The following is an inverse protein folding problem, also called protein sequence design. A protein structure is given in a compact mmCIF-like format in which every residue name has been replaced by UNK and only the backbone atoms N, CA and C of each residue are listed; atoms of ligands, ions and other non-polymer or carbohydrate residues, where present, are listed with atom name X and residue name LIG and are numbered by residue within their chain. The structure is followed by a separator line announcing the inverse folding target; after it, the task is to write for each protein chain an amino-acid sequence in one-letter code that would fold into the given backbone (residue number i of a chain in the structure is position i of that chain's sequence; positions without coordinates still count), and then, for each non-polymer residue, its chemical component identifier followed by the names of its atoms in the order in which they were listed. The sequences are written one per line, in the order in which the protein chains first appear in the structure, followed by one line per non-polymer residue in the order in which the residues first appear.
data_IF_858013553506
#
_entry.id   IF_858013553506
#
_cell.length_a   1.000
_cell.length_b   1.000
_cell.length_c   1.000
_cell.angle_alpha   90.00
_cell.angle_beta   90.00
_cell.angle_gamma   90.00
#
_symmetry.space_group_name_H-M   'P 1'
#
loop_
_entity.id
_entity.type
_entity.pdbx_description
1 polymer ?
#
# COMPACT_ATOMS: atom_id res chain seq x y z
N UNK A 1 15.89 18.51 -0.69
CA UNK A 1 14.96 17.40 -0.72
C UNK A 1 15.19 16.44 -1.89
N UNK A 2 15.37 14.87 -1.68
CA UNK A 2 15.20 14.26 -2.72
C UNK A 2 14.01 14.09 -2.96
N UNK A 3 13.05 14.01 -4.77
CA UNK A 3 11.88 14.14 -5.67
C UNK A 3 10.97 13.01 -5.21
N UNK A 4 9.99 12.70 -3.96
CA UNK A 4 9.27 12.10 -4.46
C UNK A 4 8.75 11.16 -5.34
N UNK A 5 8.82 10.05 -5.69
CA UNK A 5 8.07 9.89 -7.12
C UNK A 5 7.49 8.30 -6.70
N UNK A 6 5.90 8.52 -6.57
CA UNK A 6 5.01 7.22 -6.53
C UNK A 6 4.64 6.30 -7.96
N UNK A 7 5.09 5.22 -7.98
CA UNK A 7 4.82 3.90 -8.58
C UNK A 7 3.62 3.22 -8.57
N UNK A 8 2.22 3.85 -9.53
CA UNK A 8 0.94 3.58 -9.15
C UNK A 8 0.23 2.85 -10.34
N UNK A 9 -1.19 3.15 -9.92
CA UNK A 9 -2.09 2.82 -11.05
C UNK A 9 -3.16 3.44 -10.34
N UNK A 10 -4.35 4.14 -11.34
CA UNK A 10 -5.19 4.76 -10.81
C UNK A 10 -6.48 4.04 -9.71
N UNK A 11 -7.05 3.01 -10.09
CA UNK A 11 -7.53 2.03 -9.13
C UNK A 11 -7.24 1.34 -8.28
N UNK A 12 -6.04 1.51 -7.78
CA UNK A 12 -5.43 0.80 -6.40
C UNK A 12 -5.56 1.76 -5.42
N UNK A 13 -6.56 0.40 -4.40
CA UNK A 13 -7.09 1.32 -3.30
C UNK A 13 -6.00 1.93 -2.84
N UNK A 14 -4.98 0.74 -2.13
CA UNK A 14 -3.90 0.79 -1.39
C UNK A 14 -3.07 2.12 -2.26
N UNK A 15 -2.95 2.62 -3.77
CA UNK A 15 -2.21 3.79 -3.96
C UNK A 15 -3.24 4.93 -3.45
N UNK A 16 -4.04 5.00 -3.44
CA UNK A 16 -5.15 6.09 -3.41
C UNK A 16 -4.99 6.50 -1.50
N UNK A 17 -4.73 5.82 -1.30
CA UNK A 17 -4.23 6.06 0.73
C UNK A 17 -3.23 6.24 1.04
N UNK A 18 -2.06 6.45 -0.12
CA UNK A 18 -1.27 7.36 -0.07
C UNK A 18 -1.14 8.15 -1.25
N UNK A 19 -1.67 8.51 -2.28
CA UNK A 19 -2.10 9.57 -2.73
C UNK A 19 -2.83 10.60 -1.68
N UNK A 20 -3.55 9.78 -0.96
CA UNK A 20 -4.40 10.75 0.03
C UNK A 20 -3.43 11.42 1.13
N UNK A 21 -2.41 9.83 1.73
CA UNK A 21 -0.93 10.68 2.91
C UNK A 21 -0.75 11.75 2.29
N UNK A 22 -0.45 11.64 0.39
CA UNK A 22 0.72 13.23 0.11
C UNK A 22 -0.56 14.33 0.16
N UNK A 23 -1.41 14.00 -0.10
CA UNK A 23 -2.87 15.59 0.52
C UNK A 23 -2.50 15.86 1.44
N UNK A 24 -2.79 15.13 2.78
CA UNK A 24 -2.61 15.19 3.91
C UNK A 24 -1.30 16.19 4.74
N UNK A 25 -0.29 15.95 3.82
CA UNK A 25 0.88 16.81 4.23
C UNK A 25 1.34 17.33 3.13
N UNK A 26 0.19 17.86 2.01
CA UNK A 26 0.96 19.17 1.22
C UNK A 26 2.02 18.56 0.20
N UNK A 27 2.24 17.67 0.40
CA UNK A 27 3.61 17.19 -0.53
C UNK A 27 3.45 17.37 -2.00
N UNK A 28 4.51 17.26 -3.05
CA UNK A 28 4.59 17.77 -3.96
C UNK A 28 5.79 16.33 -4.30
N UNK A 29 4.67 15.51 -5.69
CA UNK A 29 4.99 14.32 -5.91
C UNK A 29 5.35 13.96 -7.73
N UNK A 30 5.95 13.09 -7.86
CA UNK A 30 5.78 12.54 -9.33
C UNK A 30 4.98 11.20 -9.15
N UNK A 31 4.34 11.47 -10.69
CA UNK A 31 3.17 10.22 -10.64
C UNK A 31 3.62 9.22 -11.56
N UNK A 32 4.28 8.26 -11.48
CA UNK A 32 4.83 7.25 -12.36
C UNK A 32 3.98 6.14 -12.19
N UNK A 33 2.64 5.94 -13.82
CA UNK A 33 1.84 5.01 -14.14
C UNK A 33 2.06 3.82 -14.08
N UNK A 34 1.69 2.85 -14.07
CA UNK A 34 2.61 1.04 -13.55
C UNK A 34 1.61 0.69 -14.13
N UNK A 35 1.75 -0.84 -14.75
CA UNK A 35 0.89 -1.67 -15.08
C UNK A 35 0.10 -2.27 -14.06
N UNK A 36 -1.16 -2.81 -13.92
CA UNK A 36 -2.03 -3.28 -12.78
C UNK A 36 -1.92 -4.70 -12.39
N UNK A 37 -1.40 -5.29 -13.49
CA UNK A 37 -0.84 -6.62 -13.58
C UNK A 37 0.63 -7.12 -14.35
N UNK A 38 1.00 -8.52 -14.44
CA UNK A 38 1.96 -8.61 -14.99
C UNK A 38 2.20 -8.73 -16.54
N UNK A 39 3.01 -8.27 -16.98
CA UNK A 39 4.39 -7.89 -16.71
C UNK A 39 4.72 -6.52 -16.56
N UNK A 40 5.29 -6.37 -15.53
CA UNK A 40 6.17 -4.83 -14.91
C UNK A 40 7.38 -4.52 -15.49
N UNK A 41 8.09 -4.49 -16.13
CA UNK A 41 9.03 -4.84 -16.88
C UNK A 41 9.92 -3.14 -16.36
N UNK A 42 9.62 -2.46 -15.67
CA UNK A 42 9.95 -1.19 -15.56
C UNK A 42 9.89 -0.95 -13.79
N UNK A 43 9.30 -1.98 -13.54
CA UNK A 43 8.83 -1.83 -11.82
C UNK A 43 10.02 -2.98 -11.30
N UNK A 44 9.93 -3.57 -11.80
CA UNK A 44 10.59 -4.76 -11.97
C UNK A 44 12.37 -5.03 -11.09
N UNK A 45 13.02 -4.23 -12.07
CA UNK A 45 14.02 -4.12 -11.71
C UNK A 45 14.37 -2.68 -10.67
N UNK A 46 13.27 -2.00 -10.43
CA UNK A 46 13.39 -1.12 -9.09
C UNK A 46 13.23 -2.02 -7.87
N UNK A 47 12.24 -2.86 -8.19
CA UNK A 47 12.28 -3.63 -7.08
C UNK A 47 13.57 -4.58 -6.33
N UNK A 48 13.55 -5.44 -7.29
CA UNK A 48 14.33 -6.76 -7.26
C UNK A 48 13.49 -7.84 -7.19
N UNK A 49 12.25 -7.41 -7.84
CA UNK A 49 11.14 -8.90 -8.10
C UNK A 49 9.41 -8.69 -6.88
N UNK A 50 9.89 -7.28 -6.27
CA UNK A 50 8.68 -7.09 -5.62
C UNK A 50 7.43 -6.44 -6.55
N UNK A 51 6.16 -6.71 -6.66
CA UNK A 51 5.33 -6.42 -7.87
C UNK A 51 3.95 -5.40 -7.39
N UNK A 52 3.98 -5.38 -6.20
CA UNK A 52 2.79 -4.84 -5.47
C UNK A 52 2.51 -3.22 -5.81
N UNK A 53 1.70 -2.86 -5.46
CA UNK A 53 1.50 -1.14 -5.63
C UNK A 53 0.47 -0.70 -4.63
N UNK A 54 1.46 0.89 -3.62
CA UNK A 54 2.13 1.46 -4.52
C UNK A 54 3.75 0.79 -4.12
N UNK A 55 4.71 1.42 -4.97
CA UNK A 55 6.20 1.34 -3.80
C UNK A 55 6.36 2.86 -4.40
N UNK A 56 6.90 3.80 -3.58
CA UNK A 56 7.38 4.97 -3.17
C UNK A 56 8.67 5.16 -3.61
N UNK A 57 9.56 6.04 -4.76
CA UNK A 57 10.85 5.95 -4.62
C UNK A 57 11.80 7.16 -4.39
N UNK A 58 12.91 7.40 -4.03
CA UNK A 58 13.32 8.57 -3.73
C UNK A 58 15.13 8.39 -4.04
N UNK A 59 15.15 9.10 -5.29
CA UNK A 59 16.45 8.56 -5.86
C UNK A 59 17.36 6.87 -6.06
N UNK A 60 17.75 6.47 -5.41
CA UNK A 60 18.22 4.81 -5.33
C UNK A 60 17.21 4.22 -4.19
N UNK A 61 16.54 4.43 -3.24
CA UNK A 61 15.94 4.16 -2.61
C UNK A 61 14.40 4.41 -2.92
N UNK A 62 14.12 2.63 -2.16
CA UNK A 62 12.69 2.50 -2.64
C UNK A 62 11.65 1.61 -1.53
N UNK A 63 10.81 2.18 -1.28
CA UNK A 63 9.93 1.59 0.20
C UNK A 63 8.41 0.83 -0.77
N UNK A 64 8.86 -0.16 -0.50
CA UNK A 64 7.91 -0.87 -0.66
C UNK A 64 6.50 -1.30 0.31
N UNK A 65 5.26 -1.40 0.44
CA UNK A 65 4.28 -1.28 1.03
C UNK A 65 3.58 -0.05 1.86
N UNK A 66 2.59 0.47 1.90
CA UNK A 66 2.14 1.63 2.16
C UNK A 66 2.47 1.90 3.54
N UNK A 67 2.51 1.02 4.71
CA UNK A 67 3.17 1.25 6.25
C UNK A 67 4.58 1.43 6.16
N UNK A 68 5.24 1.25 5.12
CA UNK A 68 6.98 1.20 4.98
C UNK A 68 6.70 3.03 4.39
N UNK A 69 5.77 3.22 3.83
CA UNK A 69 6.00 4.25 2.90
C UNK A 69 5.52 5.26 3.79
N UNK A 70 4.43 5.11 4.36
CA UNK A 70 4.07 6.09 5.18
C UNK A 70 4.65 6.57 6.39
N UNK A 71 5.75 5.65 6.92
CA UNK A 71 6.37 6.03 8.13
C UNK A 71 7.74 7.03 7.48
N UNK A 72 7.68 6.58 6.57
CA UNK A 72 8.84 7.70 5.38
C UNK A 72 8.70 8.93 5.38
N UNK A 73 7.47 8.66 4.79
CA UNK A 73 6.72 10.22 4.95
C UNK A 73 6.75 11.43 6.01
N UNK A 74 6.43 10.54 7.01
CA UNK A 74 6.05 11.22 8.69
C UNK A 74 7.71 11.31 8.90
N UNK A 75 8.70 11.09 8.57
CA UNK A 75 9.89 11.19 8.85
C UNK A 75 10.68 12.02 7.62
N UNK A 76 10.43 12.42 7.40
CA UNK A 76 10.79 13.50 6.22
C UNK A 76 10.37 14.59 6.51
N UNK A 77 8.98 14.43 6.41
CA UNK A 77 7.91 15.15 7.11
C UNK A 77 6.87 15.88 8.05
N UNK A 78 7.66 15.61 9.54
CA UNK A 78 6.93 15.36 10.67
C UNK A 78 5.45 15.43 10.59
N UNK A 79 5.78 16.85 10.65
CA UNK A 79 3.56 17.68 10.75
C UNK A 79 2.95 18.07 9.01
N UNK A 80 1.86 17.80 9.09
CA UNK A 80 0.84 17.13 9.61
C UNK A 80 1.35 15.37 9.70
N UNK A 81 1.05 15.15 11.35
CA UNK A 81 1.79 13.66 11.21
C UNK A 81 0.30 12.57 10.81
N UNK A 82 1.07 11.61 9.69
CA UNK A 82 -0.10 10.38 9.47
C UNK A 82 -0.09 9.35 11.08
N UNK A 83 0.89 9.33 11.39
CA UNK A 83 0.81 8.67 12.75
C UNK A 83 1.08 9.91 13.76
N UNK A 84 0.63 10.70 14.71
CA UNK A 84 0.64 11.21 15.76
C UNK A 84 1.12 10.07 17.49
N UNK A 85 2.03 10.42 17.57
CA UNK A 85 3.03 9.43 18.79
C UNK A 85 1.94 8.80 19.76
N UNK A 86 0.91 10.01 19.89
CA UNK A 86 -0.78 9.39 21.03
C UNK A 86 -1.51 8.43 20.55
N UNK A 87 -1.71 8.82 19.21
CA UNK A 87 -2.47 7.67 18.52
C UNK A 87 -1.92 6.23 17.76
N UNK A 88 -0.51 6.61 17.75
CA UNK A 88 0.37 5.27 17.39
C UNK A 88 -0.37 4.44 17.20
N UNK A 89 -0.85 3.38 18.63
CA UNK A 89 -0.95 2.46 19.01
C UNK A 89 -2.37 2.18 18.61
N UNK A 90 -3.15 2.84 18.79
CA UNK A 90 -4.65 2.62 18.08
C UNK A 90 -4.69 2.95 16.84
N UNK A 91 -4.19 4.08 16.32
CA UNK A 91 -4.28 4.02 14.66
C UNK A 91 -3.71 2.91 14.10
N UNK A 92 -2.78 2.52 14.33
CA UNK A 92 -1.83 0.97 13.86
C UNK A 92 -2.94 -0.05 13.71
N UNK A 93 -3.68 -0.23 15.00
CA UNK A 93 -4.55 -1.56 15.46
C UNK A 93 -5.66 -1.35 14.33
N UNK A 94 -6.41 0.13 14.32
CA UNK A 94 -7.66 -0.09 13.59
C UNK A 94 -7.13 0.21 12.10
N UNK A 95 -5.67 0.18 11.26
CA UNK A 95 -5.13 -0.04 9.98
C UNK A 95 -4.75 -1.48 10.13
N UNK A 96 -4.25 -2.00 10.78
CA UNK A 96 -4.16 -3.62 10.79
C UNK A 96 -5.51 -4.38 10.83
N UNK A 97 -6.51 -3.83 11.42
CA UNK A 97 -8.16 -4.48 11.31
C UNK A 97 -9.03 -4.01 9.93
N UNK A 98 -8.69 -2.88 9.57
CA UNK A 98 -9.11 -2.44 8.29
C UNK A 98 -8.33 -2.98 6.83
N UNK A 99 -7.19 -3.41 7.13
CA UNK A 99 -6.43 -4.07 5.51
C UNK A 99 -6.51 -5.30 5.47
N UNK A 100 -6.71 -5.90 6.72
CA UNK A 100 -7.21 -7.67 6.80
C UNK A 100 -8.60 -8.11 6.87
N UNK A 101 -9.38 -7.46 7.68
CA UNK A 101 -10.70 -8.00 7.99
C UNK A 101 -11.91 -6.96 7.03
N UNK A 102 -11.85 -5.86 7.07
CA UNK A 102 -12.55 -4.54 6.03
C UNK A 102 -12.59 -4.89 4.79
N UNK A 103 -11.31 -4.43 4.27
CA UNK A 103 -10.94 -4.56 2.82
C UNK A 103 -10.63 -5.49 2.08
N UNK A 104 -10.84 -6.86 2.47
CA UNK A 104 -10.85 -8.03 1.69
C UNK A 104 -12.23 -8.41 1.54
N UNK A 105 -13.25 -8.53 2.43
CA UNK A 105 -14.22 -8.42 1.76
C UNK A 105 -14.97 -7.30 0.93
N UNK A 106 -14.82 -6.20 1.32
CA UNK A 106 -15.15 -4.84 0.14
C UNK A 106 -14.76 -5.16 -1.53
N UNK A 107 -13.12 -5.37 -1.39
CA UNK A 107 -13.36 -6.03 -2.85
C UNK A 107 -13.30 -7.07 -3.34
N UNK A 108 -13.63 -8.06 -2.67
CA UNK A 108 -14.10 -9.31 -2.91
C UNK A 108 -15.66 -9.07 -3.84
N UNK A 109 -16.43 -8.45 -2.95
CA UNK A 109 -17.89 -7.87 -2.98
C UNK A 109 -17.57 -7.04 -4.21
N UNK A 110 -17.09 -5.95 -3.85
CA UNK A 110 -16.96 -5.34 -5.58
C UNK A 110 -16.25 -6.09 -7.10
N UNK A 111 -15.38 -6.23 -6.99
CA UNK A 111 -14.69 -7.22 -7.85
C UNK A 111 -15.78 -8.44 -8.56
N UNK A 112 -16.52 -8.83 -7.60
CA UNK A 112 -17.42 -10.31 -8.25
C UNK A 112 -18.62 -9.48 -8.43
N UNK A 113 -19.11 -8.42 -8.04
CA UNK A 113 -20.48 -7.80 -8.41
C UNK A 113 -20.31 -6.96 -10.16
N UNK A 114 -19.00 -6.88 -10.09
CA UNK A 114 -18.65 -6.36 -10.97
C UNK A 114 -17.31 -7.15 -12.41
N UNK A 115 -17.81 -8.24 -12.27
CA UNK A 115 -17.15 -8.73 -12.81
C UNK A 115 -16.92 -9.22 -14.31
N UNK A 116 -18.08 -8.70 -14.74
CA UNK A 116 -18.07 -8.53 -16.66
C UNK A 116 -17.65 -7.37 -17.10
N UNK A 117 -17.54 -5.89 -15.85
CA UNK A 117 -16.58 -5.06 -16.56
C UNK A 117 -15.90 -4.91 -16.52
N UNK A 118 -15.12 -5.64 -15.55
CA UNK A 118 -13.38 -5.69 -15.28
C UNK A 118 -13.05 -6.50 -15.99
N UNK A 119 -11.11 -6.20 -16.30
CA UNK A 119 -10.58 -6.77 -17.12
C UNK A 119 -10.33 -8.11 -16.60
N UNK A 120 -10.99 -8.78 -17.20
CA UNK A 120 -10.97 -10.55 -16.59
C UNK A 120 -8.94 -10.61 -16.55
N UNK A 121 -8.06 -10.27 -17.15
CA UNK A 121 -6.70 -10.62 -16.92
C UNK A 121 -6.66 -10.14 -15.46
N UNK A 122 -6.84 -8.79 -14.61
CA UNK A 122 -6.81 -8.86 -13.21
C UNK A 122 -7.42 -9.86 -12.52
N UNK A 123 -8.09 -10.50 -12.58
CA UNK A 123 -8.96 -12.09 -11.62
C UNK A 123 -7.84 -13.12 -12.08
N UNK A 124 -7.27 -13.02 -13.27
CA UNK A 124 -6.25 -14.15 -13.63
C UNK A 124 -4.59 -13.67 -12.78
N UNK A 125 -4.36 -12.43 -12.94
CA UNK A 125 -3.20 -12.46 -12.24
C UNK A 125 -3.16 -11.90 -10.53
N UNK A 126 -4.17 -11.81 -10.04
CA UNK A 126 -4.52 -11.94 -8.26
C UNK A 126 -4.60 -13.48 -8.00
N UNK A 127 -5.29 -14.10 -8.82
CA UNK A 127 -5.02 -15.51 -8.66
C UNK A 127 -4.23 -16.33 -8.57
N UNK A 128 -3.00 -15.84 -9.82
CA UNK A 128 -1.96 -16.56 -9.74
C UNK A 128 -0.68 -16.14 -8.73
N UNK A 129 -0.96 -15.14 -8.30
CA UNK A 129 -0.15 -14.25 -7.02
C UNK A 129 -0.51 -15.26 -5.83
N UNK A 130 -1.47 -16.23 -5.69
CA UNK A 130 -1.30 -16.72 -4.75
C UNK A 130 -2.14 -18.33 -5.17
N UNK A 131 -1.48 -18.50 -5.92
CA UNK A 131 -0.85 -19.97 -6.46
C UNK A 131 -1.91 -20.97 -6.49
N UNK A 132 -3.38 -19.79 -7.22
CA UNK A 132 -4.58 -20.17 -7.39
C UNK A 132 -5.05 -20.38 -9.20
N UNK A 133 -5.49 -21.10 -9.71
CA UNK A 133 -6.41 -21.27 -11.08
C UNK A 133 -7.40 -19.83 -11.10
N UNK A 134 -7.21 -19.53 -12.06
CA UNK A 134 -7.89 -18.22 -12.85
C UNK A 134 -9.92 -18.33 -12.56
N UNK A 135 -10.27 -17.52 -11.49
CA UNK A 135 -11.78 -17.95 -11.19
C UNK A 135 -12.62 -17.75 -12.49
N UNK A 136 -13.62 -18.40 -12.35
CA UNK A 136 -15.01 -17.69 -13.52
C UNK A 136 -16.11 -17.01 -12.91
N UNK A 137 -16.33 -16.05 -13.42
CA UNK A 137 -16.97 -15.37 -13.61
C UNK A 137 -18.13 -15.85 -12.62
N UNK A 138 -18.86 -16.62 -12.56
CA UNK A 138 -19.67 -17.68 -11.44
C UNK A 138 -19.32 -17.53 -10.26
N UNK A 139 -17.93 -18.24 -10.27
CA UNK A 139 -17.21 -18.16 -9.20
C UNK A 139 -17.53 -16.23 -8.19
N UNK A 140 -16.74 -15.72 -9.07
CA UNK A 140 -16.40 -14.63 -8.70
C UNK A 140 -17.60 -13.70 -7.82
N UNK A 141 -19.17 -14.24 -8.85
CA UNK A 141 -20.13 -13.59 -8.06
C UNK A 141 -21.10 -14.21 -7.07
N UNK A 142 -20.80 -15.74 -6.80
CA UNK A 142 -20.82 -16.50 -5.73
C UNK A 142 -19.99 -16.13 -4.67
N UNK A 143 -18.24 -15.47 -4.44
CA UNK A 143 -17.70 -15.05 -4.12
C UNK A 143 -18.34 -13.88 -3.02
N UNK A 144 -18.98 -12.70 -4.32
CA UNK A 144 -19.43 -11.48 -3.82
C UNK A 144 -20.67 -11.48 -3.07
N UNK A 145 -21.23 -12.25 -3.09
CA UNK A 145 -22.77 -12.50 -1.84
C UNK A 145 -21.99 -13.05 -0.93
N UNK A 146 -21.02 -13.64 -0.85
CA UNK A 146 -20.75 -14.01 0.84
C UNK A 146 -19.89 -13.48 1.49
N UNK A 147 -19.02 -12.25 0.69
CA UNK A 147 -17.96 -11.31 0.85
C UNK A 147 -19.34 -10.34 1.27
N UNK A 148 -20.84 -9.78 0.77
CA UNK A 148 -21.04 -9.34 1.22
C UNK A 148 -21.99 -9.12 2.76
N UNK A 149 -22.30 -10.56 2.93
CA UNK A 149 -22.36 -11.12 4.40
C UNK A 149 -21.66 -10.71 5.87
N UNK A 150 -20.14 -10.82 5.11
CA UNK A 150 -19.22 -10.02 5.83
C UNK A 150 -19.06 -8.41 5.74
N UNK A 151 -19.04 -8.19 4.91
CA UNK A 151 -18.77 -6.48 4.74
C UNK A 151 -19.81 -5.54 5.37
N UNK A 152 -21.31 -6.21 5.67
CA UNK A 152 -22.48 -5.06 5.98
C UNK A 152 -21.89 -5.02 7.24
N UNK A 153 -21.83 -5.89 8.78
CA UNK A 153 -21.09 -5.66 9.47
C UNK A 153 -20.05 -4.81 10.14
N UNK A 154 -18.92 -4.79 9.42
CA UNK A 154 -18.26 -3.69 9.50
C UNK A 154 -18.19 -2.35 8.82
N UNK A 155 -19.17 -2.58 7.64
CA UNK A 155 -19.33 -1.61 7.45
C UNK A 155 -20.40 -0.78 8.81
N UNK A 156 -21.37 -1.32 9.80
CA UNK A 156 -22.02 -0.43 10.78
C UNK A 156 -21.10 -0.46 12.15
N UNK A 157 -19.70 -1.01 12.32
CA UNK A 157 -18.56 -0.58 12.76
C UNK A 157 -17.91 0.91 12.48
N UNK A 158 -17.36 0.86 11.50
CA UNK A 158 -17.12 2.27 10.86
C UNK A 158 -18.23 3.35 11.37
N UNK A 159 -19.10 3.24 11.19
CA UNK A 159 -20.57 4.30 11.17
C UNK A 159 -20.39 4.45 12.37
N UNK A 160 -20.53 3.40 13.11
CA UNK A 160 -20.39 3.31 15.00
C UNK A 160 -18.99 4.15 15.41
N UNK A 161 -17.95 3.99 14.75
CA UNK A 161 -16.89 4.87 15.09
C UNK A 161 -16.97 6.06 15.25
N UNK A 162 -17.95 6.39 14.18
CA UNK A 162 -17.98 8.01 14.09
C UNK A 162 -19.25 8.55 15.07
N UNK A 163 -19.81 7.52 16.12
CA UNK A 163 -20.53 8.46 16.77
C UNK A 163 -20.27 9.47 17.91
N UNK A 164 -18.99 9.59 18.09
CA UNK A 164 -18.50 10.85 19.07
C UNK A 164 -18.87 11.84 18.17
N UNK A 165 -18.88 12.03 16.78
CA UNK A 165 -19.41 13.61 16.49
C UNK A 165 -18.26 14.27 15.79
N UNK A 166 -16.82 13.54 15.78
CA UNK A 166 -15.68 14.55 15.77
C UNK A 166 -15.33 14.30 14.07
N UNK A 167 -14.57 14.80 13.72
CA UNK A 167 -14.43 15.11 12.02
C UNK A 167 -13.78 13.19 11.39
N UNK A 168 -12.91 12.91 12.36
CA UNK A 168 -12.12 11.75 12.10
C UNK A 168 -12.87 10.71 13.01
N UNK A 169 -11.69 9.64 12.68
CA UNK A 169 -12.12 8.50 12.90
C UNK A 169 -11.27 8.42 14.37
N UNK A 170 -10.43 8.70 14.74
CA UNK A 170 -9.82 8.89 15.96
C UNK A 170 -9.06 10.36 17.10
N UNK A 171 -9.53 11.23 15.96
CA UNK A 171 -9.26 12.76 15.93
C UNK A 171 -10.53 13.73 15.69
N UNK A 172 -9.79 14.62 15.55
CA UNK A 172 -10.15 16.46 15.07
C UNK A 172 -9.42 16.27 13.31
N UNK A 173 -7.82 16.27 13.99
CA UNK A 173 -7.01 15.72 12.90
C UNK A 173 -6.86 14.48 11.88
N UNK A 174 -7.09 14.03 11.02
CA UNK A 174 -7.12 13.08 9.79
C UNK A 174 -5.61 12.17 10.20
N UNK A 175 -5.74 10.75 10.03
CA UNK A 175 -4.51 10.05 10.71
C UNK A 175 -4.40 9.13 10.11
N UNK A 176 -3.71 7.90 10.02
CA UNK A 176 -3.09 6.79 8.83
C UNK A 176 -4.43 5.88 9.45
N UNK A 177 -5.03 6.10 10.53
CA UNK A 177 -6.42 5.68 10.25
C UNK A 177 -7.64 5.50 9.74
N UNK A 178 -8.20 6.68 9.17
CA UNK A 178 -8.50 7.39 8.17
C UNK A 178 -8.28 6.89 6.86
N UNK A 179 -6.87 6.97 6.71
CA UNK A 179 -6.76 6.53 5.20
C UNK A 179 -6.27 5.21 4.91
N UNK A 180 -6.86 4.12 6.18
CA UNK A 180 -6.66 2.53 5.98
C UNK A 180 -8.26 2.39 5.72
N UNK A 181 -9.05 2.72 6.65
CA UNK A 181 -10.61 2.78 6.63
C UNK A 181 -11.19 3.53 5.50
N UNK A 182 -10.61 4.52 4.53
CA UNK A 182 -11.13 4.73 3.72
C UNK A 182 -11.20 4.18 2.19
N UNK A 183 -9.99 3.84 2.19
CA UNK A 183 -9.80 2.97 0.73
C UNK A 183 -10.30 1.85 0.37
N UNK A 184 -10.70 1.03 1.85
CA UNK A 184 -11.80 0.03 1.55
C UNK A 184 -12.65 0.12 1.13
N UNK A 185 -13.15 0.84 1.81
CA UNK A 185 -15.05 2.04 0.92
C UNK A 185 -14.58 2.30 -0.43
N UNK A 186 -13.72 3.34 -0.44
CA UNK A 186 -13.53 3.69 -1.59
C UNK A 186 -13.74 3.22 -3.17
N UNK A 187 -12.70 1.99 -2.86
CA UNK A 187 -13.05 0.74 -3.83
C UNK A 187 -14.40 0.45 -3.94
N UNK A 188 -15.74 0.38 -3.33
CA UNK A 188 -16.99 0.50 -3.41
C UNK A 188 -17.50 1.23 -4.38
N UNK A 189 -16.82 2.36 -4.84
CA UNK A 189 -17.09 3.47 -5.81
C UNK A 189 -16.42 4.18 -6.56
N UNK A 190 -15.14 3.54 -6.69
CA UNK A 190 -13.67 3.44 -7.80
C UNK A 190 -14.18 3.65 -8.95
N UNK A 191 -13.72 4.60 -9.76
CA UNK A 191 -13.91 4.27 -11.20
C UNK A 191 -15.16 4.11 -11.77
N UNK A 192 -15.32 2.85 -12.45
CA UNK A 192 -16.60 1.99 -13.21
C UNK A 192 -17.26 0.79 -11.79
N UNK A 193 -16.48 1.20 -10.70
CA UNK A 193 -17.03 0.19 -9.72
C UNK A 193 -18.48 0.26 -9.63
N UNK A 194 -19.72 -0.18 -9.21
CA UNK A 194 -21.01 0.02 -9.06
C UNK A 194 -21.37 -0.76 -7.82
N UNK A 195 -20.94 -0.41 -6.86
CA UNK A 195 -20.80 -0.79 -4.99
C UNK A 195 -21.40 0.13 -3.92
N UNK A 196 -22.23 1.25 -4.25
CA UNK A 196 -21.80 2.87 -3.68
C UNK A 196 -23.28 2.68 -2.90
N UNK A 197 -24.20 1.96 -3.31
CA UNK A 197 -25.37 1.48 -2.45
C UNK A 197 -24.97 0.81 -1.02
N UNK A 198 -24.22 0.21 -1.11
CA UNK A 198 -23.84 -0.45 0.31
C UNK A 198 -23.86 1.02 1.43
N UNK A 199 -23.30 1.87 0.91
CA UNK A 199 -22.60 2.67 1.94
C UNK A 199 -23.92 3.78 2.08
N UNK A 200 -25.15 4.04 1.37
CA UNK A 200 -26.55 4.76 1.29
C UNK A 200 -26.96 4.95 3.04
N UNK A 201 -26.93 3.91 3.52
CA UNK A 201 -27.42 3.85 4.93
C UNK A 201 -26.44 4.52 5.85
N UNK A 202 -25.81 4.78 5.57
CA UNK A 202 -24.19 5.01 6.36
C UNK A 202 -24.17 7.03 6.09
N UNK A 203 -24.97 7.32 6.63
CA UNK A 203 -24.47 9.21 6.76
C UNK A 203 -23.52 9.79 7.29
N UNK A 204 -23.10 8.99 8.37
CA UNK A 204 -21.96 9.61 9.28
C UNK A 204 -20.58 9.24 8.63
N UNK A 205 -20.36 7.99 7.59
CA UNK A 205 -19.45 7.46 7.13
C UNK A 205 -19.40 8.20 5.85
N UNK A 206 -20.48 8.64 4.72
CA UNK A 206 -20.35 9.09 3.79
C UNK A 206 -19.96 10.77 3.97
N UNK A 207 -20.40 11.11 5.28
CA UNK A 207 -19.80 12.55 5.84
C UNK A 207 -18.18 12.77 5.68
N UNK A 208 -18.27 11.37 6.35
CA UNK A 208 -16.60 11.14 7.09
C UNK A 208 -15.57 10.72 5.47
N UNK A 209 -16.59 10.21 4.60
CA UNK A 209 -15.35 10.15 2.90
C UNK A 209 -16.08 11.25 2.38
N UNK A 210 -16.31 11.73 2.60
CA UNK A 210 -16.37 13.33 2.04
C UNK A 210 -15.46 14.29 2.61
N UNK A 211 -15.20 14.01 3.52
CA UNK A 211 -14.00 15.10 4.54
C UNK A 211 -12.43 13.91 4.13
N UNK A 212 -12.49 12.62 4.11
CA UNK A 212 -10.90 12.13 3.88
C UNK A 212 -10.94 12.89 2.31
N UNK A 213 -11.65 12.45 1.51
CA UNK A 213 -11.36 12.65 -0.33
C UNK A 213 -11.21 14.15 0.01
N UNK A 214 -11.35 14.92 0.59
CA UNK A 214 -11.29 16.78 0.47
C UNK A 214 -9.97 16.95 0.73
N UNK A 215 -9.04 15.58 1.35
CA UNK A 215 -7.66 15.76 1.60
C UNK A 215 -7.23 15.96 0.05
N UNK A 216 -7.51 15.74 -0.57
CA UNK A 216 -7.08 15.78 -1.75
C UNK A 216 -5.44 14.99 -2.24
N UNK A 217 -4.68 15.21 -3.14
CA UNK A 217 -3.79 14.37 -3.21
C UNK A 217 -2.09 15.11 -3.44
N UNK A 218 -1.86 16.09 -2.56
CA UNK A 218 -1.04 17.34 -2.70
C UNK A 218 -0.71 17.78 -4.34
N UNK A 219 0.29 18.36 -4.45
CA UNK A 219 0.89 18.66 -5.79
C UNK A 219 1.52 17.40 -6.83
N UNK A 220 0.79 16.97 -7.95
CA UNK A 220 1.29 15.66 -8.42
C UNK A 220 1.72 16.17 -9.89
N UNK A 221 2.80 15.99 -10.12
CA UNK A 221 3.48 16.28 -11.78
C UNK A 221 3.33 14.90 -12.15
N UNK A 222 3.22 14.61 -13.22
CA UNK A 222 3.27 13.22 -13.87
C UNK A 222 4.98 12.82 -14.22
N UNK A 223 5.38 11.41 -14.24
CA UNK A 223 6.79 11.10 -14.82
C UNK A 223 6.47 9.97 -15.86
N UNK A 224 7.57 9.87 -16.75
CA UNK A 224 7.37 8.44 -17.15
C UNK A 224 8.51 7.19 -16.75
N UNK A 225 8.55 6.25 -16.65
CA UNK A 225 8.67 5.13 -16.09
C UNK A 225 10.20 5.09 -16.12
N UNK A 226 10.61 5.44 -17.70
CA UNK A 226 12.10 5.58 -17.92
C UNK A 226 12.99 6.83 -16.79
N UNK A 227 12.14 8.19 -16.76
CA UNK A 227 12.80 8.84 -16.16
C UNK A 227 12.94 8.48 -14.71
N UNK A 228 12.09 7.90 -14.33
CA UNK A 228 12.15 7.34 -12.67
C UNK A 228 13.81 6.19 -12.87
N UNK A 229 13.82 5.41 -13.57
CA UNK A 229 14.66 4.65 -13.62
C UNK A 229 15.96 5.25 -13.82
N UNK A 230 15.98 6.43 -14.57
CA UNK A 230 17.06 7.09 -14.80
C UNK A 230 17.29 7.99 -13.43
N UNK A 231 16.35 8.23 -12.79
CA UNK A 231 16.81 9.13 -11.53
C UNK A 231 17.17 7.87 -10.46
N UNK A 232 16.66 6.86 -10.56
CA UNK A 232 17.45 5.52 -9.69
C UNK A 232 19.02 5.33 -9.87
N UNK A 233 19.22 5.23 -11.36
CA UNK A 233 20.59 5.16 -11.82
C UNK A 233 21.37 6.13 -11.64
N UNK A 234 21.49 7.14 -11.59
CA UNK A 234 22.45 8.54 -10.95
C UNK A 234 22.48 8.83 -9.75
N UNK A 235 21.79 8.08 -8.73
CA UNK A 235 21.38 8.28 -7.66
C UNK A 235 22.19 7.22 -6.60
N UNK A 236 22.46 7.31 -5.33
CA UNK A 236 22.89 6.39 -4.73
C UNK A 236 22.25 6.23 -3.40
N UNK A 237 21.90 5.42 -2.75
CA UNK A 237 21.28 4.90 -1.89
C UNK A 237 21.63 6.09 -0.15
N UNK A 238 20.44 6.36 -0.14
CA UNK A 238 20.81 7.54 1.94
C UNK A 238 21.79 6.52 1.87
N UNK A 239 22.88 6.65 3.47
CA UNK A 239 23.17 6.68 4.21
C UNK A 239 22.33 5.82 5.35
N UNK A 240 22.76 4.75 5.84
CA UNK A 240 21.49 4.20 6.90
C UNK A 240 22.21 4.45 8.14
N UNK A 241 20.91 4.48 9.04
CA UNK A 241 20.81 5.06 10.10
C UNK A 241 20.95 3.96 10.82
N UNK A 242 20.85 4.06 12.02
CA UNK A 242 21.41 3.15 13.46
C UNK A 242 20.50 1.65 12.99
N UNK A 243 20.98 0.69 13.28
CA UNK A 243 20.30 -0.76 13.40
C UNK A 243 19.68 -1.00 14.78
N UNK A 244 18.86 -1.99 14.76
CA UNK A 244 18.46 -2.42 16.30
C UNK A 244 19.19 -3.89 16.25
N UNK A 245 19.64 -4.87 17.04
CA UNK A 245 20.04 -5.89 16.66
C UNK A 245 18.35 -6.62 17.55
N UNK A 246 18.50 -7.75 16.93
CA UNK A 246 17.28 -8.62 16.99
C UNK A 246 17.29 -10.21 16.68
N UNK A 247 17.78 -11.04 17.42
CA UNK A 247 17.91 -12.19 17.50
C UNK A 247 16.55 -13.49 16.79
N UNK A 248 15.80 -13.04 15.96
CA UNK A 248 14.85 -13.11 15.31
C UNK A 248 14.72 -12.99 14.26
N UNK A 249 15.67 -12.50 13.96
CA UNK A 249 16.14 -11.81 12.21
C UNK A 249 17.31 -12.26 11.92
N UNK A 250 17.90 -12.98 10.61
CA UNK A 250 19.44 -13.12 10.07
C UNK A 250 19.97 -11.46 10.24
N UNK A 251 21.30 -12.03 10.74
CA UNK A 251 22.79 -11.14 11.20
C UNK A 251 22.41 -9.87 9.58
N UNK A 252 22.57 -8.39 10.27
CA UNK A 252 23.06 -7.69 9.60
C UNK A 252 24.12 -7.81 8.67
N UNK A 253 24.15 -7.56 7.38
CA UNK A 253 25.46 -7.46 6.99
C UNK A 253 24.78 -9.39 5.79
N UNK A 254 24.20 -10.09 6.32
CA UNK A 254 23.90 -11.20 5.43
C UNK A 254 23.29 -11.29 4.11
N UNK A 255 23.12 -12.03 3.25
CA UNK A 255 22.26 -12.04 2.18
C UNK A 255 20.35 -12.76 2.27
N UNK A 256 19.59 -12.11 2.29
CA UNK A 256 18.13 -12.47 2.69
C UNK A 256 17.26 -12.43 1.38
N UNK A 257 16.44 -12.94 1.29
CA UNK A 257 15.05 -13.07 0.83
C UNK A 257 13.87 -12.32 1.15
N UNK A 258 13.21 -11.81 0.71
CA UNK A 258 11.84 -10.88 1.41
C UNK A 258 10.98 -11.49 0.35
N UNK A 259 10.06 -12.31 1.14
CA UNK A 259 8.72 -11.83 0.24
C UNK A 259 7.69 -11.46 1.23
N UNK A 260 6.12 -10.84 0.43
CA UNK A 260 5.27 -10.64 1.27
C UNK A 260 4.44 -11.99 1.55
N UNK A 261 4.08 -12.58 2.98
CA UNK A 261 3.37 -13.74 3.39
C UNK A 261 1.66 -13.52 2.76
N UNK A 262 2.08 -15.12 2.53
CA UNK A 262 0.71 -15.44 1.66
C UNK A 262 0.31 -15.11 -0.09
N UNK A 263 1.68 -15.13 -0.32
CA UNK A 263 1.53 -14.95 -2.09
C UNK A 263 2.80 -15.81 -2.16
N UNK A 264 2.64 -15.45 -3.61
CA UNK A 264 3.63 -16.67 -4.04
C UNK A 264 4.34 -15.71 -5.73
N UNK A 265 4.94 -14.81 -4.96
CA UNK A 265 5.87 -14.03 -6.06
C UNK A 265 7.19 -14.37 -6.05
N UNK A 266 7.43 -13.57 -7.11
CA UNK A 266 9.25 -13.80 -6.84
C UNK A 266 9.58 -12.31 -5.32
N UNK A 267 11.02 -13.40 -4.96
CA UNK A 267 11.59 -12.48 -3.69
C UNK A 267 12.39 -11.43 -4.24
N UNK A 268 12.63 -10.53 -3.18
CA UNK A 268 13.38 -9.49 -3.38
C UNK A 268 14.64 -10.25 -2.31
N UNK A 269 15.86 -10.41 -3.37
CA UNK A 269 17.23 -10.73 -3.00
C UNK A 269 18.15 -10.06 -2.38
N UNK A 270 18.80 -8.98 -1.65
CA UNK A 270 19.63 -8.52 -1.36
C UNK A 270 20.29 -8.48 0.46
N UNK A 271 21.59 -7.82 0.24
CA UNK A 271 21.89 -8.10 1.75
C UNK A 271 21.58 -7.16 2.61
N UNK A 272 20.91 -7.57 3.95
CA UNK A 272 20.12 -6.78 4.97
C UNK A 272 21.47 -5.71 5.40
N UNK A 273 20.86 -4.26 5.43
CA UNK A 273 21.68 -3.13 5.39
C UNK A 273 21.11 -2.74 6.77
N UNK A 274 20.03 -2.80 6.96
CA UNK A 274 19.42 -2.02 8.53
C UNK A 274 18.21 -2.74 8.86
N UNK A 275 18.10 -2.69 9.75
CA UNK A 275 16.95 -2.58 10.83
C UNK A 275 16.52 -2.18 11.71
N UNK A 276 14.96 -1.71 11.86
CA UNK A 276 14.40 -0.78 12.81
C UNK A 276 13.51 -1.68 13.19
N UNK A 277 12.88 -1.21 14.08
CA UNK A 277 11.36 -1.72 15.22
C UNK A 277 10.43 -2.07 14.09
N UNK A 278 10.20 -1.42 12.92
CA UNK A 278 9.20 -2.10 11.92
C UNK A 278 9.11 -2.19 10.54
N UNK A 279 10.85 -1.59 10.10
CA UNK A 279 11.20 -1.81 8.62
C UNK A 279 12.59 -2.30 8.52
N UNK A 280 12.81 -3.12 7.42
CA UNK A 280 14.29 -3.15 7.29
C UNK A 280 14.47 -2.96 6.19
N UNK A 281 15.61 -2.78 5.15
CA UNK A 281 16.78 -2.37 4.13
C UNK A 281 17.33 -3.10 3.70
N UNK A 282 17.03 -3.85 2.58
CA UNK A 282 18.07 -4.53 1.72
C UNK A 282 18.63 -3.65 0.69
N UNK A 283 20.10 -3.74 0.88
CA UNK A 283 20.66 -3.25 -0.18
C UNK A 283 21.18 -4.66 -1.41
N UNK A 284 20.45 -4.22 -2.63
CA UNK A 284 20.76 -4.50 -3.94
C UNK A 284 21.36 -4.48 -4.77
N UNK A 285 22.26 -4.95 -5.88
CA UNK A 285 22.42 -4.49 -6.81
C UNK A 285 21.73 -4.80 -8.70
N UNK A 286 21.53 -3.74 -9.34
CA UNK A 286 20.92 -3.89 -10.26
C UNK A 286 21.75 -3.71 -11.68
N UNK A 287 21.69 -4.45 -12.78
CA UNK A 287 22.62 -4.28 -13.78
C UNK A 287 22.96 -2.53 -14.60
N UNK A 288 21.50 -2.51 -14.57
CA UNK A 288 21.67 -1.12 -15.17
C UNK A 288 20.97 0.17 -14.41
N UNK A 289 20.87 -0.04 -13.18
CA UNK A 289 20.40 0.87 -12.39
C UNK A 289 21.31 1.02 -11.00
N UNK A 290 22.71 0.46 -11.14
CA UNK A 290 23.05 0.59 -10.05
C UNK A 290 23.30 -0.44 -8.75
N UNK A 291 23.61 0.65 -7.25
CA UNK A 291 22.85 0.33 -5.90
C UNK A 291 21.85 0.71 -5.84
N UNK A 292 20.73 -0.20 -5.08
CA UNK A 292 19.66 -0.16 -4.36
C UNK A 292 19.36 -0.10 -3.39
N UNK A 293 18.52 0.66 -2.55
CA UNK A 293 18.38 0.31 -0.83
C UNK A 293 16.68 -0.09 -1.37
N UNK A 294 16.12 -1.16 -0.66
CA UNK A 294 14.81 -1.42 -1.19
C UNK A 294 14.06 -2.05 0.77
N UNK A 295 13.03 -1.15 0.71
CA UNK A 295 12.76 -0.66 2.17
C UNK A 295 11.48 -1.63 2.81
N UNK A 296 11.56 -2.56 3.68
CA UNK A 296 9.54 -3.31 4.08
C UNK A 296 9.63 -2.95 5.28
N UNK A 297 8.07 -2.62 5.49
CA UNK A 297 8.04 -3.31 6.92
C UNK A 297 8.27 -5.17 7.05
N UNK A 298 8.47 -4.86 8.54
CA UNK A 298 8.47 -6.23 9.11
C UNK A 298 7.75 -7.29 8.94
N UNK A 299 6.36 -6.22 9.30
CA UNK A 299 4.85 -6.86 9.48
C UNK A 299 4.64 -7.24 8.25
N UNK A 300 3.86 -8.72 8.21
CA UNK A 300 3.25 -9.41 7.04
C UNK A 300 4.35 -9.37 5.68
N UNK A 301 5.79 -9.65 6.27
CA UNK A 301 7.05 -10.37 5.20
C UNK A 301 7.91 -11.32 5.70
N UNK A 302 8.05 -12.02 5.05
CA UNK A 302 8.59 -13.46 5.43
C UNK A 302 10.31 -12.83 5.18
N UNK A 303 11.31 -12.90 6.45
CA UNK A 303 12.55 -12.79 5.69
C UNK A 303 13.48 -13.69 6.17
N UNK A 304 13.96 -14.54 5.39
CA UNK A 304 14.92 -15.85 5.02
C UNK A 304 16.31 -15.41 4.80
N UNK A 305 17.48 -16.08 5.65
CA UNK A 305 18.41 -15.77 4.92
C UNK A 305 18.79 -16.94 3.08
N UNK A 306 19.03 -16.24 2.17
CA UNK A 306 19.02 -16.48 1.28
C UNK A 306 19.81 -18.00 0.84
N UNK A 307 19.41 -19.18 0.88
CA UNK A 307 20.14 -20.28 -0.07
C UNK A 307 19.55 -21.03 1.17
N UNK A 308 18.85 -20.86 2.44
CA UNK A 308 18.35 -22.02 3.16
C UNK A 308 17.28 -22.70 3.06
#
# INVERSE_FOLDING_TARGET
MTELILHHYDFSPFAEKIRLAFGLKGLAWRSVTQPSYLPKPELLPLTGGYRHIPVMQAGADVWCDTRCIARELDRRQPAPALMPPELFALSTAVESWAERDLFWPAVRFASGTNADTMDAQLHVDRAAMRGKAAPSHDRLRRVARRSLAQLRPQLAIVERMLDHGRPFLLADAPCQADLAVYHGLWFLSALEIDCSGELAPLPRTLAWMQRVAALGYGRIEPMSTKEALSIAARSSPAPVGPSIDDDALPPLGSMVSIRPEGYVTGAVVGVLAVVDRFDLGVRRTDAELGELMVHFPRVGYEVVEAGA
#
